data_IF_615281012316
#
_entry.id   IF_615281012316
#
_cell.length_a   1.000
_cell.length_b   1.000
_cell.length_c   1.000
_cell.angle_alpha   90.00
_cell.angle_beta   90.00
_cell.angle_gamma   90.00
#
_symmetry.space_group_name_H-M   'P 1'
#
loop_
_entity.id
_entity.type
_entity.pdbx_description
1 polymer ?
#
# COMPACT_ATOMS: atom_id res chain seq x y z
N UNK A 1 -20.51 24.39 -5.92
CA UNK A 1 -20.40 23.82 -4.95
C UNK A 1 -19.40 23.59 -3.84
N UNK A 2 -19.38 23.37 -2.69
CA UNK A 2 -18.29 23.35 -1.76
C UNK A 2 -17.26 22.43 -1.73
N UNK A 3 -16.00 22.05 -1.54
CA UNK A 3 -15.34 21.37 -1.38
C UNK A 3 -15.68 19.76 -0.87
N UNK A 4 -16.52 20.24 -0.03
CA UNK A 4 -16.94 19.17 1.16
C UNK A 4 -18.65 18.47 -0.15
N UNK A 5 -19.15 19.11 -0.70
CA UNK A 5 -20.11 18.21 -1.47
C UNK A 5 -19.07 17.24 -2.57
N UNK A 6 -17.94 18.02 -3.29
CA UNK A 6 -17.69 17.63 -4.25
C UNK A 6 -17.12 16.01 -3.62
N UNK A 7 -16.28 15.72 -2.32
CA UNK A 7 -15.74 15.06 -1.42
C UNK A 7 -16.60 13.45 -1.64
N UNK A 8 -18.06 13.62 -0.68
CA UNK A 8 -19.34 13.36 -0.77
C UNK A 8 -19.60 12.09 -2.11
N UNK A 9 -19.26 12.96 -3.35
CA UNK A 9 -19.68 12.12 -4.09
C UNK A 9 -18.66 11.27 -4.86
N UNK A 10 -17.55 11.44 -4.96
CA UNK A 10 -16.29 10.85 -5.07
C UNK A 10 -16.36 9.62 -4.13
N UNK A 11 -16.34 9.91 -3.13
CA UNK A 11 -16.50 8.88 -1.60
C UNK A 11 -17.77 7.76 -1.77
N UNK A 12 -18.98 8.17 -2.57
CA UNK A 12 -20.29 7.33 -3.20
C UNK A 12 -19.88 6.49 -4.34
N UNK A 13 -19.21 7.33 -5.14
CA UNK A 13 -18.77 6.40 -6.28
C UNK A 13 -17.69 5.77 -5.78
N UNK A 14 -16.50 5.66 -5.13
CA UNK A 14 -15.66 4.31 -4.30
C UNK A 14 -16.40 3.44 -3.63
N UNK A 15 -17.89 3.58 -3.07
CA UNK A 15 -18.42 3.09 -2.19
C UNK A 15 -19.13 2.23 -3.19
N UNK A 16 -19.78 2.83 -4.05
CA UNK A 16 -20.09 1.94 -5.31
C UNK A 16 -19.78 0.88 -5.95
N UNK A 17 -18.18 1.22 -6.00
CA UNK A 17 -17.54 0.52 -6.88
C UNK A 17 -16.79 -0.72 -5.77
N UNK A 18 -17.25 -0.17 -4.46
CA UNK A 18 -16.94 -1.71 -3.13
C UNK A 18 -17.88 -2.63 -3.07
N UNK A 19 -19.09 -1.87 -3.58
CA UNK A 19 -20.44 -2.73 -3.29
C UNK A 19 -20.85 -3.51 -4.90
N UNK A 20 -20.00 -3.12 -5.91
CA UNK A 20 -20.44 -3.79 -7.07
C UNK A 20 -18.91 -4.93 -6.53
N UNK A 21 -18.34 -4.69 -6.64
CA UNK A 21 -17.42 -6.16 -5.85
C UNK A 21 -17.84 -7.27 -5.53
N UNK A 22 -18.70 -7.34 -5.24
CA UNK A 22 -20.03 -8.05 -4.72
C UNK A 22 -19.86 -9.19 -5.65
N UNK A 23 -20.43 -8.41 -7.08
CA UNK A 23 -20.34 -9.23 -8.05
C UNK A 23 -19.69 -9.38 -9.50
N UNK A 24 -19.14 -8.23 -9.29
CA UNK A 24 -18.15 -8.38 -11.02
C UNK A 24 -16.89 -7.38 -9.84
N UNK A 25 -16.17 -7.84 -9.94
CA UNK A 25 -14.58 -7.84 -8.88
C UNK A 25 -13.68 -7.19 -9.97
N UNK A 26 -13.77 -7.14 -11.30
CA UNK A 26 -12.98 -6.80 -12.73
C UNK A 26 -13.02 -5.64 -12.58
N UNK A 27 -14.68 -4.94 -13.03
CA UNK A 27 -15.49 -4.12 -12.95
C UNK A 27 -15.09 -2.75 -12.02
N UNK A 28 -15.14 -3.43 -11.01
CA UNK A 28 -14.43 -2.45 -9.83
C UNK A 28 -13.01 -2.25 -9.93
N UNK A 29 -11.98 -3.14 -10.07
CA UNK A 29 -10.98 -2.22 -10.44
C UNK A 29 -10.86 -1.67 -11.37
N UNK A 30 -11.34 -2.34 -12.52
CA UNK A 30 -10.82 -1.13 -13.75
C UNK A 30 -11.42 0.37 -13.07
N UNK A 31 -12.23 0.52 -12.60
CA UNK A 31 -13.41 1.53 -12.27
C UNK A 31 -12.41 2.37 -11.04
N UNK A 32 -11.54 1.82 -10.04
CA UNK A 32 -11.15 2.52 -9.65
C UNK A 32 -9.51 2.89 -9.82
N UNK A 33 -9.11 2.08 -11.11
CA UNK A 33 -8.16 2.52 -11.50
C UNK A 33 -7.88 3.12 -12.08
N UNK A 34 -9.48 3.75 -12.92
CA UNK A 34 -9.56 5.18 -13.25
C UNK A 34 -9.88 6.09 -12.36
N UNK A 35 -10.22 6.03 -11.50
CA UNK A 35 -10.59 7.49 -10.43
C UNK A 35 -8.91 7.41 -9.99
N UNK A 36 -8.15 6.86 -9.68
CA UNK A 36 -6.86 6.51 -9.57
C UNK A 36 -6.03 7.72 -10.60
N UNK A 37 -6.04 7.48 -11.61
CA UNK A 37 -5.56 7.95 -12.85
C UNK A 37 -6.38 9.47 -13.23
N UNK A 38 -7.72 9.69 -12.82
CA UNK A 38 -7.73 11.43 -12.58
C UNK A 38 -7.51 11.95 -11.59
N UNK A 39 -7.65 11.46 -9.96
CA UNK A 39 -6.99 11.83 -9.16
C UNK A 39 -5.45 12.23 -9.66
N UNK A 40 -4.34 11.80 -9.71
CA UNK A 40 -3.00 11.59 -10.36
C UNK A 40 -3.02 12.46 -10.95
N UNK A 41 -3.87 12.87 -12.12
CA UNK A 41 -3.54 13.98 -13.00
C UNK A 41 -3.61 14.27 -12.62
N UNK A 42 -3.91 15.56 -11.48
CA UNK A 42 -4.03 16.66 -10.55
C UNK A 42 -5.29 18.05 -10.95
N UNK A 43 -4.99 18.52 -11.19
CA UNK A 43 -6.52 20.15 -10.80
C UNK A 43 -5.74 20.99 -12.25
N UNK A 44 -4.28 20.42 -13.38
CA UNK A 44 -4.11 21.40 -14.08
C UNK A 44 -4.81 21.71 -15.21
N UNK A 45 -5.21 23.32 -15.54
CA UNK A 45 -5.68 23.46 -16.08
C UNK A 45 -6.53 22.90 -17.18
N UNK A 46 -6.18 22.11 -17.45
CA UNK A 46 -6.92 20.94 -18.91
C UNK A 46 -7.98 20.36 -17.96
N UNK A 47 -7.68 19.67 -17.22
CA UNK A 47 -8.00 18.73 -16.11
C UNK A 47 -9.02 18.98 -15.41
N UNK A 48 -8.93 20.21 -14.60
CA UNK A 48 -9.86 20.92 -13.67
C UNK A 48 -12.17 20.38 -13.94
N UNK A 49 -12.07 19.92 -15.18
CA UNK A 49 -13.12 19.66 -15.14
C UNK A 49 -13.48 18.36 -14.69
N UNK A 50 -12.62 17.36 -14.46
CA UNK A 50 -12.54 16.14 -13.95
C UNK A 50 -12.52 16.19 -12.42
N UNK A 51 -12.45 16.65 -12.05
CA UNK A 51 -12.46 17.21 -10.54
C UNK A 51 -13.88 17.07 -9.95
N UNK A 52 -14.65 17.87 -10.89
CA UNK A 52 -15.88 17.69 -10.51
C UNK A 52 -17.06 16.94 -9.78
N UNK A 53 -16.87 15.87 -11.01
CA UNK A 53 -17.79 14.73 -10.49
C UNK A 53 -17.06 13.94 -11.33
N UNK A 54 -16.94 12.58 -10.22
CA UNK A 54 -16.60 11.06 -10.53
C UNK A 54 -17.23 10.82 -11.81
N UNK A 55 -16.41 9.97 -12.96
CA UNK A 55 -16.46 9.21 -13.94
C UNK A 55 -18.04 8.66 -13.73
N UNK A 56 -19.29 8.82 -14.45
CA UNK A 56 -20.02 7.83 -14.24
C UNK A 56 -19.54 6.58 -13.96
N UNK A 57 -20.01 5.44 -13.42
CA UNK A 57 -19.94 3.89 -13.62
C UNK A 57 -20.45 3.41 -14.89
N UNK A 58 -20.21 3.69 -15.94
CA UNK A 58 -20.24 3.26 -17.09
C UNK A 58 -18.54 2.87 -17.57
N UNK A 59 -18.65 1.68 -17.95
CA UNK A 59 -17.19 1.27 -18.00
C UNK A 59 -16.66 2.30 -19.08
N UNK A 60 -15.20 2.70 -19.23
CA UNK A 60 -14.57 3.47 -20.04
C UNK A 60 -14.47 2.96 -21.40
N UNK A 61 -15.01 3.25 -22.87
CA UNK A 61 -15.16 2.85 -23.71
C UNK A 61 -13.40 2.10 -23.66
N UNK A 62 -13.19 1.17 -24.70
CA UNK A 62 -11.91 0.13 -24.97
C UNK A 62 -11.18 1.48 -25.21
N UNK A 63 -10.76 2.27 -24.66
CA UNK A 63 -8.88 3.28 -24.76
C UNK A 63 -8.42 2.77 -23.81
N UNK A 64 -8.51 1.79 -22.55
CA UNK A 64 -7.82 1.42 -21.82
C UNK A 64 -6.56 0.18 -21.80
N UNK A 65 -7.06 -0.25 -22.97
CA UNK A 65 -5.74 -1.79 -23.84
C UNK A 65 -4.68 -1.64 -23.45
N UNK A 66 -4.26 0.52 -23.55
CA UNK A 66 -2.93 1.12 -23.75
C UNK A 66 -2.62 1.44 -22.32
N UNK A 67 -3.16 1.70 -21.93
CA UNK A 67 -3.05 2.28 -20.17
C UNK A 67 -2.81 0.96 -19.68
N UNK A 68 -3.44 -0.34 -19.38
CA UNK A 68 -3.24 -1.17 -18.79
C UNK A 68 -1.76 -2.09 -19.07
N UNK A 69 -1.43 -2.22 -20.76
CA UNK A 69 -0.21 -2.89 -21.32
C UNK A 69 1.06 -1.90 -20.88
N UNK A 70 0.31 -0.37 -20.91
CA UNK A 70 1.59 -0.07 -20.58
C UNK A 70 2.18 -0.11 -19.02
N UNK A 71 1.21 -0.23 -18.04
CA UNK A 71 1.49 -0.46 -16.68
C UNK A 71 1.94 -1.89 -16.44
N UNK A 72 1.31 -2.92 -17.21
CA UNK A 72 2.19 -4.28 -17.30
C UNK A 72 3.26 -4.15 -18.21
N UNK A 73 3.57 -3.26 -18.80
CA UNK A 73 5.21 -3.17 -19.38
C UNK A 73 6.06 -2.66 -18.43
N UNK A 74 5.47 -1.66 -17.62
CA UNK A 74 6.48 -0.70 -16.38
C UNK A 74 6.58 -1.99 -15.65
N UNK A 75 5.43 -2.53 -15.08
CA UNK A 75 5.85 -3.82 -13.89
C UNK A 75 7.07 -4.79 -14.81
N UNK A 76 6.77 -4.97 -16.00
CA UNK A 76 7.78 -5.79 -16.74
C UNK A 76 9.18 -5.40 -16.32
N UNK A 77 9.09 -4.07 -17.03
CA UNK A 77 10.39 -3.18 -17.00
C UNK A 77 11.11 -3.15 -15.90
N UNK A 78 10.40 -2.84 -14.82
CA UNK A 78 10.95 -3.03 -13.45
C UNK A 78 11.24 -4.37 -12.83
N UNK A 79 10.80 -5.39 -13.29
CA UNK A 79 10.92 -6.91 -13.06
C UNK A 79 12.31 -7.26 -13.86
N UNK A 80 12.59 -6.76 -14.92
CA UNK A 80 14.09 -7.32 -16.05
C UNK A 80 14.78 -5.99 -15.63
N UNK A 81 14.65 -4.88 -15.12
CA UNK A 81 15.60 -4.05 -13.83
C UNK A 81 16.33 -4.39 -12.65
N UNK A 82 15.39 -5.14 -11.93
CA UNK A 82 15.45 -6.17 -10.96
C UNK A 82 15.91 -7.10 -10.80
N UNK A 83 15.56 -7.91 -12.18
CA UNK A 83 16.68 -9.13 -12.24
C UNK A 83 17.81 -8.91 -13.06
N UNK A 84 18.37 -7.30 -13.24
CA UNK A 84 19.87 -6.84 -13.24
C UNK A 84 20.58 -6.78 -12.41
N UNK A 85 20.39 -7.63 -11.18
CA UNK A 85 21.17 -7.81 -9.93
C UNK A 85 22.39 -9.07 -10.11
N UNK A 86 22.77 -9.46 -11.44
CA UNK A 86 23.68 -9.77 -12.49
C UNK A 86 24.81 -8.70 -12.57
N UNK A 87 24.39 -7.41 -12.71
CA UNK A 87 25.31 -6.23 -12.68
C UNK A 87 25.56 -5.60 -11.68
N UNK A 88 25.23 -5.87 -10.67
CA UNK A 88 25.40 -5.39 -9.01
C UNK A 88 26.61 -6.04 -8.56
N UNK A 89 26.18 -7.77 -8.89
CA UNK A 89 27.79 -8.29 -8.31
C UNK A 89 28.63 -8.48 -9.65
N UNK A 90 28.35 -7.59 -10.85
CA UNK A 90 29.88 -7.37 -11.82
C UNK A 90 30.66 -6.49 -11.65
N UNK A 91 29.63 -5.50 -10.53
CA UNK A 91 30.43 -4.22 -9.76
C UNK A 91 30.93 -3.94 -9.01
N UNK A 92 30.56 -5.46 -7.82
CA UNK A 92 30.98 -5.70 -6.75
C UNK A 92 32.57 -6.54 -6.47
N UNK A 93 32.29 -7.31 -7.82
CA UNK A 93 33.76 -7.92 -7.91
C UNK A 93 34.69 -7.38 -8.62
N UNK A 94 34.65 -6.18 -9.08
CA UNK A 94 35.57 -5.19 -9.59
C UNK A 94 35.81 -3.99 -8.63
N UNK A 95 35.59 -4.40 -7.61
CA UNK A 95 36.21 -2.77 -6.18
C UNK A 95 37.16 -3.67 -5.15
N UNK A 96 38.32 -3.15 -4.86
CA UNK A 96 39.21 -3.66 -4.43
C UNK A 96 38.73 -3.41 -3.03
N UNK A 97 38.78 -4.24 -1.96
CA UNK A 97 38.45 -4.75 -0.40
C UNK A 97 39.55 -3.35 0.18
N UNK A 98 38.56 -2.60 0.82
CA UNK A 98 38.71 -2.22 2.33
C UNK A 98 38.28 -2.71 3.39
N UNK A 99 38.94 -3.64 4.47
CA UNK A 99 38.75 -4.25 5.67
C UNK A 99 38.73 -3.59 6.43
N UNK A 100 37.15 -3.07 6.96
CA UNK A 100 36.98 -2.57 8.73
C UNK A 100 36.33 -3.35 9.35
N UNK A 101 37.34 -4.16 10.27
CA UNK A 101 36.68 -4.76 11.51
C UNK A 101 35.99 -3.84 12.37
N UNK A 102 34.72 -4.18 12.77
CA UNK A 102 34.32 -4.06 14.13
C UNK A 102 33.55 -4.64 14.49
N UNK A 103 33.68 -5.15 15.72
CA UNK A 103 32.74 -6.04 16.69
C UNK A 103 32.12 -5.42 17.49
N UNK A 104 30.96 -5.96 18.21
CA UNK A 104 30.17 -5.87 19.18
C UNK A 104 28.73 -5.74 18.96
N UNK A 105 28.19 -7.15 19.77
CA UNK A 105 27.51 -7.60 20.84
C UNK A 105 26.71 -6.77 21.41
N UNK A 106 25.38 -7.39 21.25
CA UNK A 106 24.47 -7.55 22.80
C UNK A 106 22.81 -7.91 21.95
N UNK A 107 22.76 -9.47 22.00
CA UNK A 107 21.11 -9.86 23.19
C UNK A 107 20.46 -9.08 23.49
N UNK A 108 19.09 -9.12 23.43
CA UNK A 108 18.33 -10.20 23.84
C UNK A 108 16.57 -10.16 23.93
N UNK A 109 16.03 -11.06 23.97
CA UNK A 109 14.23 -11.52 23.62
C UNK A 109 13.93 -10.18 24.47
N UNK A 110 12.54 -10.06 24.68
CA UNK A 110 11.41 -10.00 25.66
C UNK A 110 10.02 -9.82 24.94
N UNK A 111 9.62 -11.37 25.36
CA UNK A 111 7.97 -11.40 25.62
C UNK A 111 7.77 -10.55 26.06
N UNK A 112 6.41 -10.19 26.15
CA UNK A 112 4.95 -9.74 27.47
C UNK A 112 3.63 -9.75 27.24
N UNK A 113 3.54 -10.32 28.19
CA UNK A 113 1.68 -10.86 27.94
C UNK A 113 0.50 -9.56 27.73
N UNK A 114 -0.39 -9.74 27.11
CA UNK A 114 -2.05 -8.66 27.63
C UNK A 114 -2.03 -8.80 29.27
N UNK A 115 -2.57 -8.17 29.96
CA UNK A 115 -3.21 -7.92 30.66
C UNK A 115 -4.19 -6.71 30.73
N UNK A 116 -5.33 -7.20 30.53
CA UNK A 116 -6.83 -6.26 30.69
C UNK A 116 -7.33 -5.41 31.95
N UNK A 117 -6.84 -4.40 32.10
CA UNK A 117 -7.95 -3.97 33.74
C UNK A 117 -8.58 -2.77 33.38
N UNK A 118 -9.84 -2.55 33.94
CA UNK A 118 -10.34 -1.34 33.43
C UNK A 118 -10.22 -1.10 34.84
N UNK A 119 -10.66 0.43 34.95
CA UNK A 119 -11.06 1.16 36.27
C UNK A 119 -11.13 2.42 35.96
N UNK A 120 -12.76 2.79 36.36
CA UNK A 120 -13.35 4.35 36.21
C UNK A 120 -12.45 5.73 36.80
N UNK A 121 -13.07 6.34 35.97
CA UNK A 121 -13.62 7.96 36.71
C UNK A 121 -12.58 8.73 37.46
N UNK A 122 -12.44 10.03 37.11
CA UNK A 122 -13.17 10.86 37.73
C UNK A 122 -13.07 12.20 37.04
N UNK A 123 -13.94 13.22 37.56
CA UNK A 123 -14.38 14.19 36.88
C UNK A 123 -13.54 15.33 37.10
N UNK A 124 -13.43 16.12 36.51
CA UNK A 124 -12.91 17.72 37.06
C UNK A 124 -13.59 18.61 35.91
N UNK A 125 -14.31 19.65 36.17
CA UNK A 125 -15.01 21.07 35.70
C UNK A 125 -13.76 22.03 35.78
N UNK A 126 -13.91 22.41 34.53
CA UNK A 126 -12.94 24.11 34.61
C UNK A 126 -13.64 24.85 33.15
N UNK A 127 -14.58 26.09 33.98
CA UNK A 127 -14.97 26.92 33.65
C UNK A 127 -14.43 28.16 31.86
N UNK A 128 -15.92 28.56 31.56
CA UNK A 128 -15.90 29.28 30.88
C UNK A 128 -15.38 31.23 30.97
N UNK A 129 -14.60 31.11 30.63
CA UNK A 129 -13.85 32.67 30.47
C UNK A 129 -14.71 33.25 28.92
N UNK A 130 -15.35 34.03 28.93
CA UNK A 130 -16.06 34.95 27.66
C UNK A 130 -14.99 35.69 27.76
N UNK A 131 -13.73 35.75 26.24
CA UNK A 131 -12.83 36.80 26.40
C UNK A 131 -13.81 37.82 25.27
N UNK A 132 -14.36 39.15 25.69
CA UNK A 132 -14.70 40.25 24.73
C UNK A 132 -13.27 40.68 23.82
N UNK A 133 -12.78 40.51 22.67
CA UNK A 133 -12.07 41.06 22.09
C UNK A 133 -12.28 42.37 21.60
N UNK A 134 -11.41 43.55 21.96
CA UNK A 134 -12.08 44.87 21.34
C UNK A 134 -10.74 44.88 20.11
N UNK A 135 -10.26 45.53 19.17
CA UNK A 135 -9.19 45.45 18.38
C UNK A 135 -8.48 46.91 18.19
N UNK A 136 -7.18 46.72 18.50
CA UNK A 136 -6.64 48.56 18.77
C UNK A 136 -5.91 48.85 17.31
N UNK A 137 -6.33 50.42 17.30
CA UNK A 137 -6.17 50.92 16.27
C UNK A 137 -4.59 51.13 15.52
N UNK A 138 -4.57 51.62 14.48
CA UNK A 138 -3.38 51.07 13.46
C UNK A 138 -2.19 51.98 13.82
N UNK A 139 -1.17 51.40 14.07
CA UNK A 139 0.20 52.51 14.26
C UNK A 139 1.00 51.27 13.06
N UNK A 140 1.44 52.85 12.32
CA UNK A 140 2.55 52.31 11.04
C UNK A 140 3.94 52.27 11.47
N UNK A 141 4.80 51.21 11.11
CA UNK A 141 6.22 51.50 10.77
C UNK A 141 6.82 50.63 9.94
N UNK A 142 7.45 51.12 8.95
CA UNK A 142 8.54 50.32 7.88
C UNK A 142 9.82 50.02 8.46
N UNK A 143 9.88 48.96 7.33
CA UNK A 143 11.98 48.31 7.23
C UNK A 143 11.96 47.00 8.54
N UNK A 144 12.73 46.09 7.54
CA UNK A 144 13.16 46.07 6.24
C UNK A 144 13.56 44.72 6.12
N UNK A 145 13.60 43.95 4.71
CA UNK A 145 14.61 43.46 4.05
C UNK A 145 15.09 42.02 5.03
N UNK A 146 14.84 40.58 4.21
CA UNK A 146 15.91 39.76 3.25
C UNK A 146 16.01 38.35 4.05
N UNK A 147 14.79 37.48 4.33
CA UNK A 147 15.26 36.14 3.70
C UNK A 147 14.75 35.84 2.09
N UNK A 148 15.25 35.97 1.27
CA UNK A 148 15.38 35.06 0.06
C UNK A 148 15.25 33.75 0.30
N UNK A 149 14.52 32.61 1.31
CA UNK A 149 14.11 31.34 0.43
C UNK A 149 13.43 31.45 -0.64
N UNK A 150 13.95 30.75 -1.74
CA UNK A 150 14.41 30.54 -2.91
C UNK A 150 12.71 29.56 -2.97
N UNK A 151 11.71 30.07 -3.01
CA UNK A 151 10.43 29.56 -3.16
C UNK A 151 10.32 29.65 -4.90
N UNK A 152 10.53 28.77 -5.77
CA UNK A 152 10.56 28.34 -6.83
C UNK A 152 8.66 28.43 -7.06
N UNK A 153 8.22 29.68 -6.70
CA UNK A 153 7.10 30.30 -7.48
C UNK A 153 5.97 28.84 -8.32
N UNK A 154 5.30 28.19 -7.64
CA UNK A 154 4.35 27.51 -7.99
C UNK A 154 3.27 28.63 -8.86
N UNK A 155 2.82 29.12 -9.69
CA UNK A 155 1.96 30.34 -10.11
C UNK A 155 0.53 30.59 -8.85
N UNK A 156 0.19 31.75 -8.65
CA UNK A 156 -0.70 31.93 -7.88
C UNK A 156 -2.23 31.46 -8.51
N UNK A 157 -2.26 30.73 -8.78
CA UNK A 157 -3.82 29.95 -8.48
C UNK A 157 -4.26 29.05 -7.39
N UNK A 158 -3.53 28.99 -6.06
CA UNK A 158 -3.43 28.38 -5.06
C UNK A 158 -5.30 27.26 -5.55
N UNK A 159 -5.13 26.03 -6.14
CA UNK A 159 -6.45 25.54 -5.06
C UNK A 159 -6.87 25.90 -3.47
N UNK A 160 -7.62 26.01 -2.89
CA UNK A 160 -7.58 26.26 -1.49
C UNK A 160 -6.87 24.91 -0.73
N UNK A 161 -6.10 25.24 0.42
CA UNK A 161 -5.73 24.11 0.64
C UNK A 161 -7.12 23.40 1.04
N UNK A 162 -8.10 23.15 1.80
CA UNK A 162 -8.92 22.42 1.46
C UNK A 162 -9.43 21.03 0.24
N UNK A 163 -9.42 22.10 -1.06
CA UNK A 163 -9.39 21.07 -2.18
C UNK A 163 -8.25 20.19 -2.18
N UNK A 164 -6.73 20.32 -2.40
CA UNK A 164 -5.87 19.48 -2.00
C UNK A 164 -6.11 18.60 -0.93
N UNK A 165 -6.65 19.22 0.31
CA UNK A 165 -6.52 17.71 1.27
C UNK A 165 -7.68 16.72 1.24
N UNK A 166 -8.80 17.44 0.57
CA UNK A 166 -10.21 16.45 -0.39
C UNK A 166 -9.24 15.43 -0.89
N UNK A 167 -9.04 16.30 -2.27
CA UNK A 167 -8.22 15.04 -3.36
C UNK A 167 -7.19 14.00 -2.73
N UNK A 168 -6.54 14.30 -2.13
CA UNK A 168 -5.67 13.51 -1.02
C UNK A 168 -6.55 12.16 -0.54
N UNK A 169 -7.17 12.75 0.60
CA UNK A 169 -8.00 11.69 1.66
C UNK A 169 -8.97 10.85 0.13
N UNK A 170 -9.51 11.27 -0.82
CA UNK A 170 -10.66 10.47 -1.97
C UNK A 170 -9.20 9.65 -2.46
N UNK A 171 -8.00 10.49 -3.01
CA UNK A 171 -6.83 9.23 -3.44
C UNK A 171 -6.17 8.04 -2.31
N UNK A 172 -6.04 8.41 -1.08
CA UNK A 172 -5.97 7.27 0.09
C UNK A 172 -7.24 6.40 0.23
N UNK A 173 -8.64 7.00 -0.20
CA UNK A 173 -9.74 5.71 -0.21
C UNK A 173 -9.47 5.35 -1.28
N UNK A 174 -9.69 5.34 -2.64
CA UNK A 174 -8.89 4.77 -3.18
C UNK A 174 -7.96 3.41 -3.54
N UNK A 175 -6.96 4.32 -2.71
CA UNK A 175 -5.63 3.34 -2.39
C UNK A 175 -5.95 2.20 -1.48
N UNK A 176 -6.39 2.36 -0.77
CA UNK A 176 -7.52 1.22 0.44
C UNK A 176 -8.26 0.33 -0.36
N UNK A 177 -9.24 0.70 -0.93
CA UNK A 177 -10.28 0.41 -1.64
C UNK A 177 -9.50 -0.87 -2.80
N UNK A 178 -8.57 -0.25 -3.28
CA UNK A 178 -7.71 -1.25 -4.87
C UNK A 178 -7.09 -2.46 -3.71
N UNK A 179 -5.98 -2.01 -2.92
CA UNK A 179 -5.47 -2.97 -1.89
C UNK A 179 -6.32 -4.33 -1.32
N UNK A 180 -7.63 -3.84 -0.98
CA UNK A 180 -8.53 -5.10 -0.48
C UNK A 180 -8.95 -5.84 -1.71
N UNK A 181 -9.52 -5.29 -2.81
CA UNK A 181 -9.77 -6.11 -4.01
C UNK A 181 -8.50 -7.05 -4.55
N UNK A 182 -7.32 -6.40 -4.39
CA UNK A 182 -6.18 -7.14 -4.57
C UNK A 182 -5.42 -8.19 -3.71
N UNK A 183 -6.21 -7.96 -2.91
CA UNK A 183 -5.82 -9.41 -1.02
C UNK A 183 -7.37 -10.41 -1.78
N UNK A 184 -7.94 -9.14 -1.99
CA UNK A 184 -9.73 -10.89 -2.27
C UNK A 184 -9.20 -11.39 -3.29
N UNK A 185 -8.50 -11.19 -4.36
CA UNK A 185 -8.22 -12.11 -5.45
C UNK A 185 -6.87 -12.82 -5.28
N UNK A 186 -6.00 -12.38 -4.86
CA UNK A 186 -5.04 -13.31 -4.07
C UNK A 186 -5.58 -14.68 -3.34
N UNK A 187 -6.77 -14.25 -2.58
CA UNK A 187 -6.78 -15.73 -1.80
C UNK A 187 -7.83 -16.44 -2.76
N UNK A 188 -8.88 -15.61 -3.82
CA UNK A 188 -9.08 -16.90 -5.07
C UNK A 188 -8.53 -17.19 -5.77
N UNK A 189 -6.98 -16.48 -5.88
CA UNK A 189 -6.14 -17.57 -6.80
C UNK A 189 -5.73 -18.92 -6.35
N UNK A 190 -5.48 -18.58 -5.15
CA UNK A 190 -5.08 -19.64 -3.90
C UNK A 190 -6.23 -20.52 -4.13
N UNK A 191 -7.40 -21.06 -4.73
CA UNK A 191 -8.79 -21.88 -4.49
C UNK A 191 -8.38 -21.80 -5.74
N UNK A 192 -7.83 -21.52 -7.20
CA UNK A 192 -8.03 -21.76 -8.43
C UNK A 192 -6.50 -22.52 -8.98
N UNK A 193 -5.72 -22.72 -7.52
CA UNK A 193 -4.03 -23.04 -7.74
C UNK A 193 -3.15 -22.22 -8.81
N UNK A 194 -3.30 -20.54 -8.49
CA UNK A 194 -2.92 -20.22 -9.62
C UNK A 194 -1.78 -19.24 -8.64
N UNK A 195 -1.07 -19.89 -8.04
CA UNK A 195 0.10 -19.62 -6.70
C UNK A 195 0.89 -18.25 -7.33
N UNK A 196 1.89 -18.04 -8.53
CA UNK A 196 2.39 -17.22 -8.78
C UNK A 196 1.32 -15.76 -9.40
N UNK A 197 0.21 -16.03 -9.67
CA UNK A 197 -0.91 -15.18 -9.84
C UNK A 197 -0.78 -14.74 -8.90
N UNK A 198 -1.65 -15.34 -7.43
CA UNK A 198 -2.03 -15.27 -6.46
C UNK A 198 -0.68 -13.83 -5.53
N UNK A 199 0.35 -14.51 -5.89
CA UNK A 199 1.40 -13.67 -4.96
C UNK A 199 1.58 -12.35 -5.67
N UNK A 200 1.74 -12.37 -7.07
CA UNK A 200 1.69 -11.32 -7.86
C UNK A 200 -0.21 -10.30 -7.17
N UNK A 201 -0.82 -10.18 -6.90
CA UNK A 201 -1.99 -9.77 -6.06
C UNK A 201 -1.26 -9.12 -5.19
N UNK A 202 -1.34 -9.80 -4.53
CA UNK A 202 -0.49 -9.19 -3.23
C UNK A 202 0.62 -8.54 -3.06
N UNK A 203 1.63 -8.71 -4.09
CA UNK A 203 2.72 -7.78 -4.57
C UNK A 203 1.90 -6.45 -5.18
N UNK A 204 1.09 -6.53 -5.57
CA UNK A 204 -0.29 -5.35 -5.80
C UNK A 204 -0.52 -4.53 -4.99
N UNK A 205 -1.33 -5.37 -3.97
CA UNK A 205 -2.33 -5.16 -2.65
C UNK A 205 -1.38 -4.05 -2.10
N UNK A 206 0.33 -4.70 -1.64
CA UNK A 206 1.36 -4.36 -0.53
C UNK A 206 1.94 -2.79 -1.29
N UNK A 207 2.19 -2.69 -2.52
CA UNK A 207 2.41 -1.80 -3.50
C UNK A 207 1.67 -0.35 -3.16
N UNK A 208 0.16 -0.60 -3.39
CA UNK A 208 -1.21 -0.01 -3.36
C UNK A 208 -1.13 0.70 -1.65
N UNK A 209 -0.88 0.29 -0.79
CA UNK A 209 -0.88 0.20 0.70
C UNK A 209 -0.07 1.04 1.08
N UNK A 210 1.61 0.59 0.53
CA UNK A 210 2.74 1.55 0.76
C UNK A 210 2.27 3.14 -0.32
N UNK A 211 1.68 3.20 -1.36
CA UNK A 211 1.54 4.70 -1.77
C UNK A 211 0.49 5.11 -1.15
N UNK A 212 -0.66 4.49 0.14
CA UNK A 212 -1.40 4.84 0.66
C UNK A 212 -0.82 5.79 2.04
N UNK A 213 0.11 4.68 2.63
CA UNK A 213 1.37 5.42 3.82
C UNK A 213 2.09 6.71 3.29
N UNK A 214 2.48 6.63 2.21
CA UNK A 214 3.13 7.70 1.95
C UNK A 214 2.61 9.24 1.72
N UNK A 215 1.38 8.69 2.09
CA UNK A 215 0.57 10.23 1.33
C UNK A 215 0.37 10.81 2.61
N UNK A 216 0.51 9.78 4.19
CA UNK A 216 -0.06 10.28 5.37
C UNK A 216 1.61 10.79 5.66
N UNK A 217 2.55 9.92 5.48
CA UNK A 217 3.69 10.70 6.30
C UNK A 217 4.08 11.66 5.51
N UNK A 218 3.71 11.91 4.29
CA UNK A 218 3.97 13.57 3.82
C UNK A 218 3.22 14.54 4.03
N UNK A 219 2.02 14.35 4.88
CA UNK A 219 0.92 15.17 6.06
C UNK A 219 1.76 15.47 6.90
N UNK A 220 2.34 14.17 7.32
CA UNK A 220 2.90 14.58 9.04
C UNK A 220 3.99 15.53 8.85
N UNK A 221 5.32 15.21 7.60
CA UNK A 221 6.31 16.15 7.71
C UNK A 221 6.25 17.44 7.46
N UNK A 222 5.16 17.18 6.53
CA UNK A 222 4.22 18.95 6.71
C UNK A 222 3.56 19.63 7.60
N UNK A 223 3.11 18.89 8.94
CA UNK A 223 2.84 19.31 10.32
C UNK A 223 4.11 19.63 10.50
N UNK A 224 4.93 18.66 10.41
CA UNK A 224 6.47 18.83 11.69
C UNK A 224 7.10 20.45 11.43
N UNK A 225 7.07 20.96 9.74
CA UNK A 225 7.80 21.69 9.14
C UNK A 225 6.95 23.35 9.90
N UNK A 226 5.65 22.95 9.69
CA UNK A 226 5.04 23.66 10.77
C UNK A 226 4.93 24.39 11.79
N UNK A 227 5.10 23.11 12.60
CA UNK A 227 5.64 23.29 13.93
C UNK A 227 6.86 23.96 13.97
N UNK A 228 7.87 23.67 13.60
CA UNK A 228 9.26 24.26 13.46
C UNK A 228 8.90 25.61 12.61
N UNK A 229 7.67 26.10 12.21
CA UNK A 229 7.97 27.58 11.99
C UNK A 229 7.14 28.08 13.18
N UNK A 230 6.45 27.86 13.60
CA UNK A 230 5.27 28.17 14.86
C UNK A 230 6.83 28.39 15.87
N UNK A 231 7.70 27.59 16.12
CA UNK A 231 8.62 27.81 17.12
C UNK A 231 9.17 29.43 16.98
N UNK A 232 9.60 29.58 15.83
CA UNK A 232 10.56 30.66 14.96
C UNK A 232 9.74 31.78 15.16
N UNK A 233 8.61 32.05 15.43
CA UNK A 233 7.75 33.07 15.63
C UNK A 233 7.41 33.69 17.03
N UNK A 234 7.03 34.76 17.38
CA UNK A 234 6.89 35.15 18.58
C UNK A 234 5.46 35.09 19.13
N UNK A 235 5.78 34.53 20.18
CA UNK A 235 3.88 34.27 21.03
C UNK A 235 3.35 35.93 20.65
N UNK A 236 2.34 35.31 20.08
CA UNK A 236 1.18 36.84 20.00
C UNK A 236 1.41 37.15 18.62
N UNK A 237 2.13 36.87 17.39
CA UNK A 237 2.10 36.54 16.26
C UNK A 237 0.89 36.17 15.68
N UNK A 238 0.03 37.16 15.09
CA UNK A 238 -1.34 36.54 14.77
C UNK A 238 -1.11 35.72 13.21
N UNK A 239 -0.24 35.27 12.84
CA UNK A 239 0.21 34.18 11.59
C UNK A 239 0.52 33.26 12.21
N UNK A 240 1.22 32.77 13.94
CA UNK A 240 1.55 32.17 14.73
C UNK A 240 0.35 31.34 14.92
N UNK A 241 -0.73 32.11 15.41
CA UNK A 241 -1.83 31.69 15.89
C UNK A 241 -2.79 31.18 14.50
N UNK A 242 -2.90 31.72 13.42
CA UNK A 242 -3.47 30.76 12.40
C UNK A 242 -2.61 29.65 12.00
N UNK A 243 -1.20 29.68 11.89
CA UNK A 243 -0.83 28.33 11.25
C UNK A 243 -1.30 27.12 12.68
N UNK A 244 -1.40 27.70 13.90
CA UNK A 244 -1.27 26.65 14.62
C UNK A 244 -2.87 25.90 14.92
N UNK A 245 -4.14 27.22 14.08
CA UNK A 245 -5.21 26.48 14.16
C UNK A 245 -5.29 25.25 12.69
N UNK A 246 -4.47 25.87 11.47
CA UNK A 246 -4.40 24.95 10.94
C UNK A 246 -3.50 23.38 10.68
N UNK A 247 -2.65 23.80 11.92
CA UNK A 247 -2.15 22.66 11.78
C UNK A 247 -2.94 21.49 12.90
N UNK A 248 -3.68 21.93 13.82
CA UNK A 248 -4.72 21.15 14.52
C UNK A 248 -5.63 20.77 13.77
N UNK A 249 -6.33 21.61 12.52
CA UNK A 249 -7.18 20.95 11.98
C UNK A 249 -6.48 19.62 10.83
N UNK A 250 -5.54 19.70 10.39
CA UNK A 250 -4.63 18.91 9.95
C UNK A 250 -4.65 18.26 10.50
N UNK A 251 -3.98 17.67 11.48
CA UNK A 251 -3.53 16.98 12.38
C UNK A 251 -5.39 15.85 12.73
N UNK A 252 -5.66 16.10 12.65
CA UNK A 252 -7.04 15.56 12.99
C UNK A 252 -7.37 15.11 12.01
N UNK A 253 -7.12 15.56 10.69
CA UNK A 253 -7.60 15.00 9.31
C UNK A 253 -6.29 13.57 9.22
N UNK A 254 -4.60 13.72 9.30
CA UNK A 254 -4.26 12.78 9.61
C UNK A 254 -4.45 11.38 10.13
N UNK A 255 -4.71 11.96 11.97
CA UNK A 255 -5.29 10.56 12.38
C UNK A 255 -6.30 10.19 11.85
N UNK A 256 -7.13 10.46 11.36
CA UNK A 256 -8.42 9.95 10.77
C UNK A 256 -7.79 9.14 9.69
N UNK A 257 -7.12 9.98 8.43
CA UNK A 257 -6.65 8.88 7.23
C UNK A 257 -5.81 7.55 7.81
N UNK A 258 -4.58 8.24 9.13
CA UNK A 258 -4.32 6.78 9.28
C UNK A 258 -4.88 5.73 10.17
N UNK A 259 -6.36 5.55 10.74
CA UNK A 259 -7.34 5.10 10.98
C UNK A 259 -7.59 4.35 9.68
N UNK A 260 -8.13 5.01 8.52
CA UNK A 260 -8.73 4.34 7.35
C UNK A 260 -7.57 3.66 6.77
N UNK A 261 -6.22 4.02 6.95
CA UNK A 261 -5.29 2.65 5.97
C UNK A 261 -5.22 1.84 7.13
N UNK A 262 -5.26 1.62 8.74
CA UNK A 262 -5.32 0.88 9.26
C UNK A 262 -6.32 -0.32 9.09
N UNK A 263 -7.09 -0.47 8.43
CA UNK A 263 -8.54 -1.32 8.51
C UNK A 263 -7.83 -2.28 6.98
N UNK A 264 -7.99 -1.72 5.63
CA UNK A 264 -6.92 -2.67 4.50
C UNK A 264 -6.04 -3.46 5.07
N UNK A 265 -5.02 -2.81 5.99
CA UNK A 265 -4.06 -2.99 6.43
C UNK A 265 -4.03 -4.70 7.20
N UNK A 266 -4.86 -4.16 7.85
CA UNK A 266 -5.39 -5.47 9.08
C UNK A 266 -6.29 -6.42 8.09
N UNK A 267 -6.95 -6.38 7.23
CA UNK A 267 -7.19 -6.94 5.79
C UNK A 267 -6.52 -8.06 5.36
N UNK A 268 -5.57 -6.85 4.75
CA UNK A 268 -4.39 -7.36 4.01
C UNK A 268 -3.55 -8.64 4.69
N UNK A 269 -3.12 -8.76 5.98
CA UNK A 269 -2.64 -9.42 7.26
C UNK A 269 -3.42 -10.34 7.20
N UNK A 270 -4.39 -10.06 7.43
CA UNK A 270 -5.07 -11.73 7.85
C UNK A 270 -5.67 -12.88 6.31
N UNK A 271 -5.66 -11.97 5.37
CA UNK A 271 -5.76 -12.26 3.92
C UNK A 271 -4.64 -13.60 3.53
N UNK A 272 -3.12 -12.58 3.43
CA UNK A 272 -1.77 -12.96 3.30
C UNK A 272 -2.28 -14.47 4.55
N UNK A 273 -2.00 -14.41 5.70
CA UNK A 273 -2.01 -15.38 6.22
C UNK A 273 -3.19 -16.88 5.92
N UNK A 274 -4.06 -16.60 5.31
CA UNK A 274 -5.29 -17.65 4.94
C UNK A 274 -4.60 -17.80 3.50
N UNK A 275 -3.83 -17.37 2.74
CA UNK A 275 -3.54 -17.69 1.56
C UNK A 275 -2.35 -18.44 1.98
N UNK A 276 -1.42 -18.15 2.81
CA UNK A 276 0.09 -18.92 2.76
C UNK A 276 -0.62 -20.28 4.07
N UNK A 277 -1.21 -19.99 4.72
CA UNK A 277 -1.77 -21.65 5.13
C UNK A 277 -2.21 -21.90 4.28
N UNK A 278 -2.82 -22.06 3.11
CA UNK A 278 -3.40 -22.72 1.25
C UNK A 278 -2.20 -23.15 1.08
N UNK A 279 -1.79 -22.51 0.70
CA UNK A 279 -0.47 -22.65 -0.10
C UNK A 279 0.74 -24.13 0.58
N UNK A 280 1.12 -23.56 2.26
CA UNK A 280 1.52 -24.62 2.69
C UNK A 280 0.56 -26.00 3.20
N UNK A 281 -0.39 -25.79 3.16
CA UNK A 281 -1.14 -27.05 3.31
C UNK A 281 -1.06 -27.25 1.33
N UNK A 282 -0.94 -27.11 0.68
CA UNK A 282 -1.28 -27.57 -1.06
C UNK A 282 0.16 -28.27 -0.90
N UNK A 283 1.31 -27.76 -0.88
CA UNK A 283 2.70 -28.18 -0.50
C UNK A 283 3.01 -29.12 -0.13
N UNK A 284 1.97 -29.36 1.16
CA UNK A 284 2.54 -30.47 1.47
C UNK A 284 1.48 -32.33 1.07
N UNK A 285 0.54 -31.58 0.61
CA UNK A 285 -0.55 -32.75 -0.23
C UNK A 285 0.54 -33.00 -1.31
N UNK A 286 1.05 -32.43 -2.11
CA UNK A 286 2.04 -32.02 -3.26
C UNK A 286 2.88 -33.42 -3.16
N UNK A 287 3.73 -32.75 -2.05
CA UNK A 287 5.20 -33.43 -1.63
C UNK A 287 4.55 -34.97 -1.23
N UNK A 288 3.56 -35.46 -0.71
CA UNK A 288 2.79 -36.82 -0.03
C UNK A 288 2.71 -37.62 -1.55
N UNK A 289 1.75 -37.04 -2.41
CA UNK A 289 1.34 -37.19 -3.79
C UNK A 289 2.73 -38.00 -4.35
N UNK A 290 4.10 -36.82 -5.28
CA UNK A 290 5.02 -37.26 -5.78
C UNK A 290 5.59 -38.14 -4.49
N UNK A 291 6.03 -38.31 -3.70
CA UNK A 291 6.44 -40.11 -2.70
C UNK A 291 5.21 -41.10 -3.30
N UNK A 292 4.16 -41.15 -3.46
CA UNK A 292 3.13 -42.05 -3.72
C UNK A 292 3.56 -42.68 -5.30
N UNK A 293 3.50 -41.32 -5.84
CA UNK A 293 3.70 -41.44 -7.24
C UNK A 293 5.26 -41.99 -7.61
N UNK A 294 6.33 -41.89 -6.89
CA UNK A 294 7.61 -42.49 -7.21
C UNK A 294 7.84 -43.59 -6.68
N UNK A 295 6.89 -43.96 -5.32
CA UNK A 295 6.96 -45.59 -5.12
C UNK A 295 6.02 -46.03 -5.69
N UNK A 296 4.91 -46.13 -6.16
CA UNK A 296 4.51 -46.45 -7.63
C UNK A 296 4.98 -47.27 -8.50
N UNK A 297 5.50 -46.36 -9.12
CA UNK A 297 6.96 -46.46 -10.32
C UNK A 297 8.02 -47.67 -9.89
N UNK A 298 8.50 -47.51 -8.87
CA UNK A 298 9.31 -48.34 -8.29
C UNK A 298 8.58 -49.72 -8.14
N UNK A 299 7.79 -49.68 -7.54
CA UNK A 299 6.83 -51.13 -7.41
C UNK A 299 6.37 -51.75 -8.91
N UNK A 300 5.72 -50.50 -9.91
CA UNK A 300 5.59 -51.41 -11.28
C UNK A 300 7.34 -51.60 -12.01
N UNK A 301 8.17 -51.00 -11.81
CA UNK A 301 9.38 -50.89 -12.29
C UNK A 301 9.90 -52.31 -11.56
N UNK A 302 9.96 -52.86 -10.61
CA UNK A 302 10.75 -53.75 -10.26
C UNK A 302 9.42 -54.83 -10.59
N UNK A 303 8.07 -54.62 -10.89
CA UNK A 303 7.02 -55.76 -11.67
C UNK A 303 7.45 -55.84 -13.00
N UNK A 304 8.11 -55.31 -14.06
CA UNK A 304 8.09 -55.03 -15.17
C UNK A 304 10.23 -55.69 -15.35
N UNK A 305 10.84 -55.50 -14.29
CA UNK A 305 11.99 -55.82 -14.29
C UNK A 305 12.93 -55.25 -15.65
N UNK A 306 13.46 -56.29 -16.40
CA UNK A 306 13.85 -55.86 -17.99
C UNK A 306 12.83 -55.07 -18.76
N UNK A 307 11.95 -55.39 -18.27
CA UNK A 307 10.94 -55.26 -20.31
C UNK A 307 10.74 -53.57 -19.45
N UNK A 308 11.18 -53.22 -18.59
CA UNK A 308 10.61 -51.50 -18.47
C UNK A 308 11.35 -50.98 -19.31
N UNK A 309 12.83 -51.15 -18.87
CA UNK A 309 13.74 -50.71 -20.52
C UNK A 309 13.61 -50.73 -21.29
N UNK A 310 13.16 -51.55 -21.86
CA UNK A 310 12.23 -51.95 -23.06
C UNK A 310 11.17 -51.63 -23.60
N UNK A 311 10.19 -51.25 -22.94
CA UNK A 311 8.55 -50.34 -22.48
C UNK A 311 8.51 -49.87 -23.75
N UNK A 312 8.20 -49.86 -25.28
CA UNK A 312 8.02 -48.57 -26.02
C UNK A 312 6.76 -47.69 -25.88
N UNK A 313 5.94 -48.01 -24.54
CA UNK A 313 5.09 -46.92 -24.32
C UNK A 313 5.44 -46.78 -22.91
N UNK A 314 6.66 -46.08 -22.59
CA UNK A 314 6.55 -45.33 -20.91
C UNK A 314 5.18 -44.86 -20.61
N UNK A 315 4.42 -45.72 -19.84
CA UNK A 315 3.23 -44.65 -19.70
C UNK A 315 3.01 -43.53 -19.60
N UNK A 316 2.78 -42.63 -20.61
CA UNK A 316 2.93 -40.99 -20.46
C UNK A 316 1.94 -40.41 -19.72
N UNK A 317 0.98 -40.70 -19.13
CA UNK A 317 0.50 -40.58 -18.03
C UNK A 317 1.07 -40.10 -16.48
N UNK A 318 1.45 -41.37 -16.30
CA UNK A 318 3.17 -40.82 -15.03
C UNK A 318 3.69 -40.12 -15.05
N UNK A 319 4.52 -39.99 -15.65
CA UNK A 319 5.58 -39.15 -16.27
C UNK A 319 4.75 -37.31 -16.75
N UNK A 320 3.61 -37.23 -17.44
CA UNK A 320 3.18 -36.06 -17.35
C UNK A 320 2.11 -35.91 -15.98
N UNK A 321 1.89 -36.71 -15.22
CA UNK A 321 0.78 -36.37 -14.17
C UNK A 321 2.25 -36.27 -12.99
N UNK A 322 3.37 -36.52 -12.99
CA UNK A 322 4.64 -36.01 -12.18
C UNK A 322 4.89 -35.01 -12.48
N UNK A 323 4.61 -34.72 -13.52
CA UNK A 323 5.55 -33.27 -14.35
C UNK A 323 4.55 -32.34 -13.84
N UNK A 324 3.02 -32.68 -13.95
CA UNK A 324 2.03 -31.28 -13.60
C UNK A 324 2.17 -31.23 -12.19
N UNK A 325 2.62 -32.35 -11.34
CA UNK A 325 2.54 -32.03 -9.87
C UNK A 325 3.70 -31.39 -9.26
N UNK A 326 4.87 -31.51 -9.79
CA UNK A 326 6.38 -30.76 -9.32
C UNK A 326 6.57 -29.22 -10.25
N UNK A 327 5.04 -29.26 -11.34
CA UNK A 327 5.13 -27.55 -11.84
C UNK A 327 4.16 -26.96 -10.26
N UNK A 328 3.24 -27.60 -10.16
CA UNK A 328 2.35 -27.13 -9.51
C UNK A 328 3.06 -26.79 -8.29
N UNK A 329 3.97 -27.93 -7.30
CA UNK A 329 4.58 -27.78 -6.53
C UNK A 329 5.55 -26.35 -6.68
N UNK A 330 6.39 -26.20 -7.20
CA UNK A 330 7.28 -25.24 -8.02
C UNK A 330 6.22 -23.94 -7.44
N UNK A 331 5.44 -23.78 -8.23
CA UNK A 331 4.59 -22.36 -8.45
C UNK A 331 4.09 -22.15 -6.52
N UNK A 332 3.53 -23.17 -6.06
CA UNK A 332 2.89 -22.85 -4.89
C UNK A 332 3.93 -22.54 -3.68
N UNK A 333 5.17 -23.18 -3.75
CA UNK A 333 6.68 -22.68 -2.94
C UNK A 333 6.85 -21.03 -3.48
N UNK A 334 6.90 -21.07 -4.94
CA UNK A 334 7.75 -19.40 -5.15
C UNK A 334 6.62 -18.68 -4.79
N UNK A 335 4.90 -18.76 -4.92
CA UNK A 335 3.74 -18.01 -4.57
C UNK A 335 3.87 -17.52 -3.33
N UNK A 336 4.45 -18.68 -2.10
CA UNK A 336 4.11 -18.41 -0.79
C UNK A 336 5.48 -17.83 -0.40
N UNK A 337 6.64 -18.25 -0.85
CA UNK A 337 8.20 -17.15 -0.64
C UNK A 337 7.85 -16.28 -1.12
N UNK A 338 7.44 -15.35 -2.32
CA UNK A 338 7.27 -14.53 -2.79
C UNK A 338 6.30 -13.28 -1.34
N UNK A 339 5.10 -14.19 -1.47
CA UNK A 339 3.71 -13.60 -0.54
C UNK A 339 4.66 -13.64 1.36
N UNK A 340 5.35 -14.49 1.23
CA UNK A 340 6.06 -14.15 2.64
C UNK A 340 7.01 -13.16 3.28
N UNK A 341 7.88 -12.73 2.16
CA UNK A 341 8.63 -11.56 2.20
C UNK A 341 8.17 -10.60 2.09
N UNK A 342 6.55 -9.99 2.15
CA UNK A 342 6.09 -9.26 2.37
C UNK A 342 5.89 -8.61 3.70
N UNK A 343 6.22 -7.92 3.93
CA UNK A 343 6.01 -7.79 5.89
C UNK A 343 5.83 -6.50 6.08
N UNK A 344 4.18 -6.58 6.88
CA UNK A 344 3.73 -5.32 7.17
C UNK A 344 4.26 -4.90 8.40
N UNK A 345 5.12 -5.21 9.04
CA UNK A 345 6.01 -4.47 10.16
C UNK A 345 6.65 -3.42 10.55
N UNK A 346 7.34 -3.56 8.84
CA UNK A 346 7.75 -2.32 8.29
C UNK A 346 6.85 -0.96 8.04
N UNK A 347 5.65 -1.33 7.71
CA UNK A 347 4.86 -0.33 7.80
C UNK A 347 3.95 0.13 8.88
N UNK A 348 3.87 -0.38 9.81
CA UNK A 348 3.28 -0.34 11.39
C UNK A 348 4.29 0.73 12.21
N UNK A 349 5.85 0.22 12.14
CA UNK A 349 7.03 1.04 12.68
C UNK A 349 7.26 2.43 12.87
N UNK A 350 6.66 2.88 11.82
CA UNK A 350 7.02 4.22 11.72
C UNK A 350 5.94 4.97 11.61
N UNK A 351 4.32 4.59 12.01
CA UNK A 351 3.27 5.45 13.05
C UNK A 351 3.39 5.29 14.00
N UNK A 352 3.90 4.17 14.53
CA UNK A 352 4.03 4.46 16.21
C UNK A 352 4.83 5.99 16.71
N UNK A 353 6.25 5.87 16.03
CA UNK A 353 7.18 6.64 16.48
C UNK A 353 7.22 8.42 16.12
N UNK A 354 5.97 8.66 15.56
CA UNK A 354 5.49 10.28 15.12
C UNK A 354 4.73 10.34 16.49
N UNK A 355 4.40 9.82 17.23
CA UNK A 355 3.43 9.91 18.48
C UNK A 355 4.10 10.53 19.87
N UNK A 356 5.51 11.25 20.22
CA UNK A 356 5.83 11.63 21.21
C UNK A 356 6.35 13.31 21.49
#
# INVERSE_FOLDING_TARGET
>A
MSAHNHSEIWLAAISKAEKRKRNDSTDALDYLLHLKTLLLGGPDQSNRASWNEPPNFAPPLPVWENTISKLHQYGQLKRDMLDSDALIDEIASSMPMLSVNNQSNNRTAYSNHYSVLHGESDDDEVSDEEIVYHPPSSGQTNRSAAYNATSTRRGDDPLSSETEMSIRRILLRVYCSLAEIHSSWAVECSKSRKWTDGADEFENAFTTLRCGQEIIDEEHAWIAQIMETISLLDQGNSKAVQLKYEMNERQKCVDLDSEVVSVPLAFFSVSKEKYMHAAQSRIAYLESKLYENNASREDIMAKMGSRWKNNPHPSNDYASRRKALEKELGEAIEGMNRTQRMDVVGMHGQMKKGGH
#
